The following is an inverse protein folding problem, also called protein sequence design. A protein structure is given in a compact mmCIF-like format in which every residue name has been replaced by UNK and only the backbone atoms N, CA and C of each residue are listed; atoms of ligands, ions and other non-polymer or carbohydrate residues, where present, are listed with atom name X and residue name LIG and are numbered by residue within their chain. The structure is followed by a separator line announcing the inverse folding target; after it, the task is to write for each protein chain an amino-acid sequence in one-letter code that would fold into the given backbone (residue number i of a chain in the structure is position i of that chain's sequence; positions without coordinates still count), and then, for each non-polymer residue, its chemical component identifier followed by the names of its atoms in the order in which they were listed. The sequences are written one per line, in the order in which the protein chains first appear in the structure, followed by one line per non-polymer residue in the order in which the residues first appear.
data_IF_327750779250
#
_entry.id   IF_327750779250
#
_cell.length_a   1.000
_cell.length_b   1.000
_cell.length_c   1.000
_cell.angle_alpha   90.00
_cell.angle_beta   90.00
_cell.angle_gamma   90.00
#
_symmetry.space_group_name_H-M   'P 1'
#
loop_
_entity.id
_entity.type
_entity.pdbx_description
1 polymer ?
#
# COMPACT_ATOMS: atom_id res chain seq x y z
N UNK A 1 3.13 -5.36 30.25
CA UNK A 1 1.97 -6.34 29.49
C UNK A 1 0.89 -5.97 28.69
N UNK A 2 0.03 -4.64 29.40
CA UNK A 2 -1.11 -4.17 28.64
C UNK A 2 -0.87 -3.39 27.45
N UNK A 3 0.31 -3.55 26.30
CA UNK A 3 0.42 -2.86 25.31
C UNK A 3 0.24 -3.67 24.20
N UNK A 4 0.51 -4.50 24.37
CA UNK A 4 0.87 -5.84 23.56
C UNK A 4 -0.42 -6.50 23.38
N UNK A 5 -1.27 -6.87 24.20
CA UNK A 5 -2.48 -7.13 24.15
C UNK A 5 -3.40 -6.10 23.51
N UNK A 6 -3.35 -4.95 23.56
CA UNK A 6 -4.14 -4.50 22.80
C UNK A 6 -3.52 -4.06 21.10
N UNK A 7 -2.33 -4.72 21.28
CA UNK A 7 -2.15 -4.33 19.23
C UNK A 7 -2.54 -5.74 18.98
N UNK A 8 -2.78 -6.83 19.21
CA UNK A 8 -3.04 -8.25 19.27
C UNK A 8 -4.70 -8.22 19.15
N UNK A 9 -5.13 -7.70 19.53
CA UNK A 9 -6.45 -7.38 19.64
C UNK A 9 -7.00 -6.26 18.59
N UNK A 10 -6.31 -5.61 18.45
CA UNK A 10 -6.55 -4.72 17.15
C UNK A 10 -6.11 -5.16 15.60
N UNK A 11 -5.15 -5.91 15.60
CA UNK A 11 -4.66 -6.68 14.76
C UNK A 11 -5.42 -7.64 14.38
N UNK A 12 -6.68 -8.39 15.45
CA UNK A 12 -7.42 -9.65 15.39
C UNK A 12 -8.53 -9.06 14.43
N UNK A 13 -9.01 -7.37 14.98
CA UNK A 13 -10.00 -6.79 14.83
C UNK A 13 -10.29 -6.04 13.23
N UNK A 14 -9.58 -6.01 13.18
CA UNK A 14 -9.02 -5.57 11.69
C UNK A 14 -8.34 -6.51 10.56
N UNK A 15 -7.88 -7.85 10.91
CA UNK A 15 -7.99 -8.87 9.41
C UNK A 15 -9.12 -9.28 9.09
N UNK A 16 -9.91 -9.72 10.03
CA UNK A 16 -11.59 -10.50 9.32
C UNK A 16 -12.40 -9.18 9.16
N UNK A 17 -12.12 -7.80 8.98
CA UNK A 17 -13.13 -6.65 8.45
C UNK A 17 -12.09 -6.42 7.25
N UNK A 18 -10.89 -6.85 6.94
CA UNK A 18 -10.21 -6.75 5.90
C UNK A 18 -10.61 -7.81 4.90
N UNK A 19 -10.78 -8.94 5.49
CA UNK A 19 -11.06 -9.92 4.89
C UNK A 19 -12.64 -10.26 4.18
N UNK A 20 -13.44 -10.07 5.09
CA UNK A 20 -14.82 -9.94 4.88
C UNK A 20 -15.10 -8.46 3.54
N UNK A 21 -14.10 -7.48 3.55
CA UNK A 21 -14.69 -6.17 2.94
C UNK A 21 -13.64 -6.97 1.56
N UNK A 22 -12.68 -7.47 1.72
CA UNK A 22 -11.79 -8.11 0.20
C UNK A 22 -12.71 -8.75 -0.64
N UNK A 23 -13.88 -9.94 -0.14
CA UNK A 23 -14.62 -10.65 -0.57
C UNK A 23 -15.61 -10.34 -0.90
N UNK A 24 -16.35 -8.88 -0.17
CA UNK A 24 -17.06 -8.17 -0.82
C UNK A 24 -16.86 -7.36 -2.10
N UNK A 25 -15.90 -6.81 -2.13
CA UNK A 25 -14.77 -5.75 -3.13
C UNK A 25 -14.98 -7.18 -4.31
N UNK A 26 -14.46 -7.90 -4.36
CA UNK A 26 -14.02 -8.88 -4.97
C UNK A 26 -15.42 -9.52 -5.70
N UNK A 27 -16.40 -9.34 -5.10
CA UNK A 27 -17.36 -10.00 -5.94
C UNK A 27 -18.38 -8.51 -6.53
N UNK A 28 -18.16 -7.36 -6.18
CA UNK A 28 -18.70 -6.26 -6.84
C UNK A 28 -17.58 -6.36 -7.96
N UNK A 29 -16.28 -6.54 -7.58
CA UNK A 29 -15.61 -6.13 -9.12
C UNK A 29 -15.56 -7.09 -10.75
N UNK A 30 -16.07 -8.45 -10.09
CA UNK A 30 -16.17 -9.48 -10.49
C UNK A 30 -17.30 -9.07 -11.49
N UNK A 31 -18.69 -8.95 -10.33
CA UNK A 31 -19.94 -8.53 -11.25
C UNK A 31 -20.12 -6.72 -12.27
N UNK A 32 -19.00 -5.93 -11.62
CA UNK A 32 -19.21 -4.55 -12.69
C UNK A 32 -17.74 -4.83 -13.96
N UNK A 33 -17.10 -5.55 -13.38
CA UNK A 33 -15.92 -6.22 -14.71
C UNK A 33 -17.00 -6.46 -15.87
N UNK A 34 -17.88 -7.46 -15.92
CA UNK A 34 -18.49 -8.25 -16.68
C UNK A 34 -19.62 -7.19 -17.01
N UNK A 35 -20.04 -6.29 -16.40
CA UNK A 35 -20.99 -4.71 -17.05
C UNK A 35 -20.58 -3.94 -17.97
N UNK A 36 -19.12 -3.82 -17.29
CA UNK A 36 -17.86 -2.68 -17.88
C UNK A 36 -17.84 -3.23 -19.64
N UNK A 37 -17.40 -4.60 -19.10
CA UNK A 37 -17.07 -5.32 -20.83
C UNK A 37 -17.77 -4.95 -21.62
N UNK A 38 -19.52 -4.87 -21.26
CA UNK A 38 -19.72 -4.55 -22.36
C UNK A 38 -20.35 -3.53 -22.72
N UNK A 39 -19.56 -2.12 -22.52
CA UNK A 39 -19.91 -0.71 -22.79
C UNK A 39 -18.01 -0.26 -22.95
N UNK A 40 -18.04 -0.78 -24.33
CA UNK A 40 -16.56 -0.04 -24.87
C UNK A 40 -16.24 1.75 -24.42
N UNK A 41 -15.08 2.04 -23.62
CA UNK A 41 -14.57 3.38 -23.72
C UNK A 41 -13.08 3.55 -23.07
N UNK A 42 -12.16 3.21 -23.42
CA UNK A 42 -10.94 4.07 -23.20
C UNK A 42 -10.48 3.74 -21.81
N UNK A 43 -10.35 2.60 -21.39
CA UNK A 43 -10.16 1.77 -20.23
C UNK A 43 -9.89 0.75 -20.17
N UNK A 44 -8.60 0.40 -21.45
CA UNK A 44 -8.29 -0.96 -21.74
C UNK A 44 -6.91 -1.50 -21.06
N UNK A 45 -6.60 -0.91 -20.16
CA UNK A 45 -5.92 -0.68 -18.91
C UNK A 45 -6.28 -1.64 -17.87
N UNK A 46 -7.11 -1.68 -17.56
CA UNK A 46 -7.51 -3.11 -16.78
C UNK A 46 -6.87 -4.39 -17.74
N UNK A 47 -5.91 -4.63 -17.47
CA UNK A 47 -5.44 -5.91 -17.88
C UNK A 47 -5.95 -7.13 -16.47
N UNK A 48 -6.86 -8.05 -17.29
CA UNK A 48 -7.30 -8.95 -16.15
C UNK A 48 -6.13 -9.84 -15.58
N UNK A 49 -5.19 -8.69 -14.43
CA UNK A 49 -4.50 -9.15 -14.15
C UNK A 49 -4.83 -10.55 -12.78
N UNK A 50 -3.39 -11.55 -12.28
CA UNK A 50 -4.09 -12.22 -10.93
C UNK A 50 -4.98 -11.54 -10.20
N UNK A 51 -5.44 -12.04 -9.44
CA UNK A 51 -6.06 -11.42 -7.72
C UNK A 51 -5.18 -10.89 -6.94
N UNK A 52 -4.16 -11.45 -6.66
CA UNK A 52 -3.21 -11.01 -6.23
C UNK A 52 -2.86 -9.70 -6.63
N UNK A 53 -2.44 -9.33 -8.17
CA UNK A 53 -1.91 -7.91 -8.33
C UNK A 53 -3.01 -7.06 -8.43
N UNK A 54 -4.46 -7.51 -8.39
CA UNK A 54 -5.79 -6.32 -8.46
C UNK A 54 -5.70 -5.97 -6.39
N UNK A 55 -5.13 -7.26 -5.88
CA UNK A 55 -4.69 -6.92 -4.50
C UNK A 55 -3.48 -5.74 -4.45
N UNK A 56 -2.35 -6.26 -4.55
CA UNK A 56 -1.37 -5.30 -4.54
C UNK A 56 -1.51 -3.72 -4.94
N UNK A 57 -2.23 -3.39 -5.97
CA UNK A 57 -2.72 -2.23 -6.81
C UNK A 57 -3.50 -1.28 -5.42
N UNK A 58 -4.87 -2.24 -5.21
CA UNK A 58 -5.24 -1.41 -4.29
C UNK A 58 -4.51 -1.10 -2.48
N UNK A 59 -4.49 -1.79 -2.28
CA UNK A 59 -2.90 -1.92 -1.27
C UNK A 59 -2.07 -0.55 -1.21
N UNK A 60 -1.84 -0.29 -2.46
CA UNK A 60 -0.69 -0.02 -2.85
C UNK A 60 -1.14 1.84 -2.77
N UNK A 61 -2.01 2.23 -3.66
CA UNK A 61 -3.01 3.35 -3.87
C UNK A 61 -3.23 3.59 -2.43
N UNK A 62 -3.96 2.45 -1.51
CA UNK A 62 -4.55 2.78 -0.03
C UNK A 62 -3.39 3.28 0.57
N UNK A 63 -2.39 2.52 0.67
CA UNK A 63 -1.13 2.69 1.32
C UNK A 63 -0.37 4.39 1.59
N UNK A 64 -0.56 4.65 0.24
CA UNK A 64 0.13 6.20 -0.46
C UNK A 64 -1.13 6.96 0.54
N UNK A 65 -2.47 7.08 0.19
CA UNK A 65 -3.20 7.91 0.47
C UNK A 65 -3.38 7.68 1.87
N UNK A 66 -3.21 6.47 2.81
CA UNK A 66 -3.38 6.42 4.17
C UNK A 66 -1.52 7.26 5.06
N UNK A 67 -0.84 6.90 4.65
CA UNK A 67 0.65 7.19 4.70
C UNK A 67 0.56 9.00 4.92
N UNK A 68 0.31 9.25 3.64
CA UNK A 68 0.31 10.73 3.35
C UNK A 68 -0.75 11.37 4.49
N UNK A 69 -2.01 10.91 4.80
CA UNK A 69 -2.96 11.39 5.63
C UNK A 69 -2.13 11.51 6.83
N UNK A 70 -1.57 10.29 7.42
CA UNK A 70 -0.82 10.23 8.48
C UNK A 70 0.27 11.42 8.79
N UNK A 71 0.90 11.73 8.05
CA UNK A 71 1.70 12.64 7.46
C UNK A 71 0.95 14.28 8.24
N UNK A 72 -0.28 14.11 7.26
CA UNK A 72 -0.89 15.78 7.42
C UNK A 72 -1.49 15.67 9.29
N UNK A 73 -2.30 14.50 9.90
CA UNK A 73 -2.44 14.17 10.77
C UNK A 73 -1.66 13.98 11.83
N UNK A 74 -0.89 15.35 11.95
CA UNK A 74 0.05 14.93 13.00
C UNK A 74 -0.64 14.69 14.18
N UNK A 75 0.22 14.64 15.50
CA UNK A 75 0.34 14.68 17.27
C UNK A 75 -0.37 15.89 17.20
N UNK A 76 -0.50 17.01 16.66
CA UNK A 76 -0.39 17.99 17.58
C UNK A 76 -2.18 18.46 16.77
N UNK A 77 -2.54 17.91 15.55
CA UNK A 77 -3.72 17.99 14.83
C UNK A 77 -4.47 16.48 15.91
N UNK A 78 -4.25 15.55 15.74
CA UNK A 78 -5.38 14.84 16.36
C UNK A 78 -5.12 14.03 17.16
N UNK A 79 -3.65 13.95 17.91
CA UNK A 79 -3.04 13.35 19.35
C UNK A 79 -2.73 11.88 18.71
N UNK A 80 -1.41 11.93 20.10
CA UNK A 80 -0.73 10.58 19.56
C UNK A 80 -1.46 9.41 19.14
N UNK A 81 -2.45 8.84 19.94
CA UNK A 81 -2.89 7.72 19.94
C UNK A 81 -3.45 7.70 18.61
N UNK A 82 -4.03 8.54 17.73
CA UNK A 82 -4.85 8.33 16.17
C UNK A 82 -3.92 8.50 15.45
N UNK A 83 -2.41 9.37 15.23
CA UNK A 83 -1.48 9.96 14.65
C UNK A 83 -0.77 8.14 14.60
N UNK A 84 -0.24 7.41 15.23
CA UNK A 84 0.27 6.25 15.65
C UNK A 84 -0.54 5.03 15.38
N UNK A 85 -1.91 4.94 15.81
CA UNK A 85 -3.17 4.26 14.60
C UNK A 85 -2.83 3.82 13.33
N UNK A 86 -2.47 5.17 12.53
CA UNK A 86 -2.53 5.23 11.30
C UNK A 86 -1.44 5.38 10.81
N UNK A 87 -0.63 5.24 11.69
CA UNK A 87 0.91 4.70 11.10
C UNK A 87 1.38 3.14 11.27
N UNK A 88 0.90 2.92 12.12
CA UNK A 88 0.95 1.23 12.41
C UNK A 88 0.12 0.90 11.25
N UNK A 89 -1.20 1.44 11.11
CA UNK A 89 -1.71 0.77 9.92
C UNK A 89 -1.05 0.89 8.86
N UNK A 90 -0.79 2.15 8.45
CA UNK A 90 0.01 2.68 7.21
C UNK A 90 1.17 1.61 6.81
N UNK A 91 2.12 1.48 7.91
CA UNK A 91 3.10 0.47 7.66
C UNK A 91 2.83 -0.90 7.40
N UNK A 92 1.95 -1.47 8.27
CA UNK A 92 1.51 -2.81 8.02
C UNK A 92 0.94 -2.87 6.47
N UNK A 93 0.01 -1.75 5.71
CA UNK A 93 -0.26 -1.87 4.18
C UNK A 93 0.85 -1.70 3.69
N UNK A 94 1.84 -1.08 3.81
CA UNK A 94 3.22 -1.43 3.05
C UNK A 94 3.67 -2.56 3.06
N UNK A 95 4.13 -2.95 4.07
CA UNK A 95 4.39 -5.01 3.83
C UNK A 95 3.36 -5.48 3.70
N UNK A 96 2.12 -5.50 3.62
CA UNK A 96 1.36 -6.21 2.46
C UNK A 96 1.17 -5.90 1.14
N UNK A 97 1.33 -4.51 0.96
CA UNK A 97 1.51 -4.16 -0.40
C UNK A 97 2.81 -4.66 -1.90
N UNK A 98 3.71 -4.70 -0.42
CA UNK A 98 5.27 -5.49 -0.84
C UNK A 98 4.89 -6.78 -1.12
N UNK A 99 4.66 -7.56 0.11
CA UNK A 99 4.18 -9.19 -0.13
C UNK A 99 3.37 -9.57 -1.48
N UNK A 100 2.39 -8.90 -1.34
CA UNK A 100 1.42 -8.88 -2.75
C UNK A 100 2.18 -8.69 -3.91
N UNK A 101 2.65 -7.49 -3.91
CA UNK A 101 3.58 -7.40 -5.23
C UNK A 101 4.80 -8.05 -5.89
N UNK A 102 4.91 -8.77 -4.79
CA UNK A 102 6.11 -9.85 -4.75
C UNK A 102 5.27 -10.99 -5.19
N UNK A 103 4.76 -11.34 -4.75
CA UNK A 103 3.87 -12.85 -5.19
C UNK A 103 3.68 -12.72 -6.71
N UNK A 104 3.03 -11.59 -7.34
CA UNK A 104 2.41 -11.14 -8.30
C UNK A 104 3.10 -10.67 -9.48
N UNK A 105 4.24 -10.06 -9.00
CA UNK A 105 5.56 -9.50 -10.37
C UNK A 105 6.71 -10.20 -10.13
N UNK A 106 6.67 -11.61 -9.03
CA UNK A 106 8.52 -11.63 -9.26
C UNK A 106 9.09 -12.55 -10.12
N UNK A 107 8.26 -12.49 -11.02
CA UNK A 107 8.70 -13.19 -12.74
C UNK A 107 8.72 -12.22 -13.41
N UNK A 108 8.35 -10.89 -13.13
CA UNK A 108 8.79 -9.64 -13.80
C UNK A 108 10.16 -8.94 -13.38
N UNK A 109 10.89 -9.41 -12.79
CA UNK A 109 11.86 -9.20 -12.01
C UNK A 109 13.07 -9.54 -12.86
N UNK A 110 12.92 -8.91 -13.57
CA UNK A 110 14.36 -8.50 -15.08
C UNK A 110 14.47 -7.43 -15.44
N UNK A 111 15.97 -7.17 -14.49
CA UNK A 111 17.04 -5.98 -14.66
C UNK A 111 17.93 -5.82 -15.91
N UNK A 112 17.80 -6.93 -16.95
CA UNK A 112 19.08 -7.18 -17.65
C UNK A 112 18.44 -6.37 -18.80
N UNK A 113 16.93 -5.68 -18.95
CA UNK A 113 16.93 -4.36 -19.90
C UNK A 113 17.13 -3.29 -19.54
N UNK A 114 18.15 -3.22 -18.25
CA UNK A 114 17.90 -1.61 -18.03
C UNK A 114 16.77 -0.55 -16.99
N UNK A 115 16.90 -0.09 -16.60
CA UNK A 115 15.95 0.73 -15.98
C UNK A 115 14.48 1.30 -16.94
N UNK A 116 13.65 0.12 -16.88
CA UNK A 116 12.30 0.40 -17.35
C UNK A 116 11.35 0.91 -16.20
N UNK A 117 10.23 1.32 -16.85
CA UNK A 117 8.92 1.52 -15.68
C UNK A 117 9.24 0.30 -14.42
N UNK A 118 8.71 -0.80 -14.88
CA UNK A 118 8.77 -1.96 -14.23
C UNK A 118 9.83 -2.14 -13.04
N UNK A 119 10.69 -1.74 -13.46
CA UNK A 119 12.07 -1.44 -12.35
C UNK A 119 12.06 -0.02 -11.41
N UNK A 120 11.66 1.06 -12.37
CA UNK A 120 11.65 1.88 -11.30
C UNK A 120 10.42 1.97 -10.25
N UNK A 121 9.53 0.93 -10.86
CA UNK A 121 7.94 0.80 -9.66
C UNK A 121 8.84 0.00 -8.63
N UNK A 122 9.31 -1.30 -8.98
CA UNK A 122 9.66 -2.02 -7.75
C UNK A 122 10.80 -1.13 -7.16
N UNK A 123 11.42 -0.62 -7.28
CA UNK A 123 12.85 -0.09 -6.23
C UNK A 123 12.46 0.82 -5.79
N UNK A 124 11.60 1.71 -6.18
CA UNK A 124 10.90 2.93 -5.46
C UNK A 124 9.76 2.35 -4.79
N UNK A 125 9.09 1.44 -4.91
CA UNK A 125 8.13 0.92 -4.10
C UNK A 125 8.57 0.09 -3.02
N UNK A 126 9.74 -0.41 -3.51
CA UNK A 126 10.36 -1.15 -2.47
C UNK A 126 10.88 -0.33 -1.46
N UNK A 127 11.82 0.83 -1.29
CA UNK A 127 12.28 1.60 -0.61
C UNK A 127 11.25 2.58 0.27
N UNK A 128 10.41 2.97 -0.42
CA UNK A 128 9.50 3.68 -0.48
C UNK A 128 8.79 2.87 0.95
N UNK A 129 8.28 1.92 0.60
CA UNK A 129 7.47 0.96 1.54
C UNK A 129 8.57 0.43 2.82
N UNK A 130 9.60 0.43 2.73
CA UNK A 130 10.29 0.07 3.25
C UNK A 130 10.40 1.19 4.67
N UNK A 131 10.44 2.29 4.40
CA UNK A 131 11.09 3.58 4.83
C UNK A 131 9.95 3.46 6.11
N UNK A 132 8.37 3.50 5.33
CA UNK A 132 7.43 3.57 5.98
C UNK A 132 6.95 2.24 7.27
N UNK A 133 7.57 1.18 6.55
CA UNK A 133 7.65 -0.24 8.03
C UNK A 133 8.67 0.56 8.98
N UNK A 134 9.59 1.22 8.45
CA UNK A 134 10.45 1.29 9.80
C UNK A 134 10.46 2.09 10.78
N UNK A 135 9.52 3.38 10.14
CA UNK A 135 9.18 4.73 11.02
C UNK A 135 9.01 4.42 12.28
N UNK A 136 7.56 3.65 12.37
CA UNK A 136 6.61 3.98 13.34
C UNK A 136 7.46 2.72 14.51
N UNK A 137 8.41 1.93 14.21
CA UNK A 137 9.23 1.03 15.14
C UNK A 137 10.47 1.46 15.30
N UNK A 138 11.25 2.11 14.80
CA UNK A 138 12.68 2.55 14.70
C UNK A 138 12.76 3.47 14.62
N UNK A 139 12.70 4.66 14.12
CA UNK A 139 13.13 5.70 13.78
C UNK A 139 12.40 7.06 14.79
N UNK A 140 13.64 7.57 15.41
CA UNK A 140 13.46 8.31 16.49
C UNK A 140 12.92 10.19 16.07
N UNK A 141 12.48 11.04 16.97
CA UNK A 141 12.48 12.69 16.28
C UNK A 141 12.29 12.95 14.99
N UNK A 142 13.25 12.99 14.10
CA UNK A 142 13.41 14.33 12.92
C UNK A 142 13.05 12.94 12.02
N UNK A 143 13.57 11.91 12.73
CA UNK A 143 14.12 10.78 11.50
C UNK A 143 12.59 9.89 10.98
N UNK A 144 12.01 9.75 12.61
CA UNK A 144 10.39 9.43 11.94
C UNK A 144 9.48 9.82 11.35
N UNK A 145 9.65 11.11 11.27
CA UNK A 145 9.04 12.02 10.37
C UNK A 145 9.14 12.48 9.27
N UNK A 146 10.79 12.11 9.06
CA UNK A 146 11.25 11.87 7.36
C UNK A 146 11.22 10.61 7.06
N UNK A 147 11.38 9.71 7.49
CA UNK A 147 11.38 8.35 6.81
C UNK A 147 9.29 8.34 6.24
N UNK A 148 8.55 8.64 7.14
CA UNK A 148 7.09 8.20 7.26
C UNK A 148 7.15 9.31 5.72
N UNK A 149 7.18 10.62 5.83
CA UNK A 149 7.01 11.77 4.74
C UNK A 149 7.46 10.97 3.15
N UNK A 150 9.09 10.84 3.46
CA UNK A 150 9.64 10.33 1.97
C UNK A 150 9.21 8.82 1.88
N UNK A 151 9.34 7.79 3.02
CA UNK A 151 8.46 6.75 2.42
C UNK A 151 7.34 6.82 1.58
N UNK A 152 5.89 7.92 2.12
CA UNK A 152 4.86 7.60 1.11
C UNK A 152 5.05 8.05 0.12
N UNK A 153 5.64 9.40 -0.23
CA UNK A 153 6.13 10.36 -1.34
C UNK A 153 6.72 9.05 -2.58
N UNK A 154 8.19 8.54 -1.71
CA UNK A 154 8.29 7.83 -2.50
C UNK A 154 7.93 6.27 -3.57
N UNK A 155 6.58 5.40 -2.41
CA UNK A 155 5.69 4.78 -2.67
C UNK A 155 4.71 5.87 -3.74
N UNK A 156 4.26 6.80 -3.45
CA UNK A 156 3.29 7.63 -4.51
C UNK A 156 4.13 7.87 -5.98
N UNK A 157 5.55 8.14 -6.43
CA UNK A 157 6.38 8.60 -7.03
C UNK A 157 6.76 6.92 -7.92
N UNK A 158 6.49 5.68 -7.16
CA UNK A 158 7.02 4.56 -7.37
C UNK A 158 5.40 4.09 -8.10
N UNK A 159 4.32 4.74 -8.24
CA UNK A 159 2.99 4.42 -8.52
C UNK A 159 3.07 5.31 -9.91
N UNK A 160 3.23 6.51 -10.01
CA UNK A 160 3.49 7.75 -10.97
C UNK A 160 4.08 7.17 -12.19
N UNK A 161 5.50 6.38 -11.50
CA UNK A 161 6.86 5.94 -12.19
C UNK A 161 6.27 4.63 -13.35
N UNK A 162 5.54 4.23 -12.89
CA UNK A 162 4.43 2.93 -13.27
C UNK A 162 3.80 3.50 -14.79
N UNK A 163 3.16 4.13 -14.50
CA UNK A 163 1.63 5.11 -15.38
C UNK A 163 2.26 5.97 -16.06
N UNK A 164 3.54 6.20 -16.14
CA UNK A 164 4.04 7.48 -17.45
C UNK A 164 5.47 6.82 -18.14
N UNK A 165 6.15 6.22 -17.19
CA UNK A 165 7.08 5.05 -18.25
C UNK A 165 7.05 3.47 -18.99
#
# INVERSE_FOLDING_TARGET
MRKIRIAILTALFLLPLTAAQAQEVLKLDYSRAVMFSAKGSSLDSFDVTSPTATVHNILGYSTVALGLLTGVLNPEVVGESLHQALGYTSAGMAAATIGFGFISHIKDIDMSSGLNSNSIHMILGLAGGTMMMIAPFVAPGDAHKALGELGAATMGLSIVGKLVF
#
